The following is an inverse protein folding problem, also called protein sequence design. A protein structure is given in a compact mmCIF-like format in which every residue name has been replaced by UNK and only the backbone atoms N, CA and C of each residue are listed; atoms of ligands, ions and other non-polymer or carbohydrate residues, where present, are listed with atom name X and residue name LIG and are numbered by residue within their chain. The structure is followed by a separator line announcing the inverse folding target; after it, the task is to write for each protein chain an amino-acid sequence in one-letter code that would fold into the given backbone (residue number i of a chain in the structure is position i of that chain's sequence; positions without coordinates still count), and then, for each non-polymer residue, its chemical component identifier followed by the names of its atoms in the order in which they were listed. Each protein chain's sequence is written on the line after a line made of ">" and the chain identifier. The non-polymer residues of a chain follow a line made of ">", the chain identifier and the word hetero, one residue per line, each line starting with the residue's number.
data_IF_514798028918
#
_entry.id   IF_514798028918
#
_cell.length_a   1.000
_cell.length_b   1.000
_cell.length_c   1.000
_cell.angle_alpha   90.00
_cell.angle_beta   90.00
_cell.angle_gamma   90.00
#
_symmetry.space_group_name_H-M   'P 1'
#
loop_
_entity.id
_entity.type
_entity.pdbx_description
1 polymer ?
#
# COMPACT_ATOMS: atom_id res chain seq x y z
N UNK A 1 4.66 5.92 20.25
CA UNK A 1 4.40 4.64 19.49
C UNK A 1 4.72 5.60 17.93
N UNK A 2 5.78 4.83 17.53
CA UNK A 2 5.79 5.01 16.10
C UNK A 2 4.89 4.51 14.81
N UNK A 3 3.88 5.24 14.82
CA UNK A 3 3.36 5.27 13.53
C UNK A 3 3.87 4.58 11.92
N UNK A 4 3.18 3.88 11.29
CA UNK A 4 3.87 3.52 10.12
C UNK A 4 2.57 3.86 8.88
N UNK A 5 3.37 4.93 8.31
CA UNK A 5 2.14 5.32 7.41
C UNK A 5 2.86 4.93 5.78
N UNK A 6 1.86 4.70 5.30
CA UNK A 6 1.97 4.50 3.47
C UNK A 6 1.29 4.35 2.60
N UNK A 7 1.38 4.78 1.50
CA UNK A 7 0.54 5.31 0.01
C UNK A 7 0.06 3.71 -0.13
N UNK A 8 -1.11 3.62 -0.43
CA UNK A 8 -2.08 2.76 -1.12
C UNK A 8 -1.65 2.63 -2.63
N UNK A 9 -1.26 2.34 -3.40
CA UNK A 9 -2.29 2.50 -4.95
C UNK A 9 -2.76 1.63 -5.39
N UNK A 10 -3.50 1.28 -6.28
CA UNK A 10 -4.18 0.42 -6.59
C UNK A 10 -4.91 0.79 -8.11
N UNK A 11 -4.48 0.02 -8.98
CA UNK A 11 -5.31 -0.17 -10.16
C UNK A 11 -5.39 -1.86 -10.74
N UNK A 12 -6.38 -1.22 -11.90
CA UNK A 12 -6.84 -2.82 -12.26
C UNK A 12 -8.30 -3.31 -11.47
N UNK A 13 -8.85 -2.17 -10.92
CA UNK A 13 -9.95 -2.50 -9.80
C UNK A 13 -11.09 -1.80 -10.49
N UNK A 14 -11.97 -2.63 -10.68
CA UNK A 14 -13.83 -1.78 -11.18
C UNK A 14 -13.80 -1.05 -9.79
N UNK A 15 -14.90 0.19 -9.97
CA UNK A 15 -15.06 1.17 -9.49
C UNK A 15 -15.93 0.51 -8.37
N UNK A 16 -17.25 -0.46 -8.20
CA UNK A 16 -17.58 -0.98 -7.25
C UNK A 16 -17.24 -1.62 -6.21
N UNK A 17 -15.78 -2.07 -6.39
CA UNK A 17 -14.83 -2.54 -5.47
C UNK A 17 -13.83 -1.53 -4.62
N UNK A 18 -13.87 -0.53 -5.64
CA UNK A 18 -12.87 0.72 -5.16
C UNK A 18 -13.73 1.39 -3.55
N UNK A 19 -14.81 1.42 -4.21
CA UNK A 19 -15.83 1.98 -3.29
C UNK A 19 -16.26 1.36 -1.81
N UNK A 20 -15.93 -0.01 -2.02
CA UNK A 20 -15.70 -0.75 -0.39
C UNK A 20 -14.54 -0.92 0.00
N UNK A 21 -13.75 -0.38 -0.42
CA UNK A 21 -11.93 -0.40 0.36
C UNK A 21 -12.15 0.22 1.41
N UNK A 22 -11.77 -0.20 2.55
CA UNK A 22 -11.89 -0.07 4.28
C UNK A 22 -11.00 1.30 4.58
N UNK A 23 -10.78 2.13 3.18
CA UNK A 23 -9.95 3.39 3.37
C UNK A 23 -10.20 4.55 2.67
N UNK A 24 -10.64 5.72 3.20
CA UNK A 24 -10.47 7.08 2.63
C UNK A 24 -9.17 7.33 1.60
N UNK A 25 -9.23 7.91 0.61
CA UNK A 25 -9.02 7.80 -0.50
C UNK A 25 -9.15 9.07 -1.63
N UNK A 26 -8.29 8.88 -2.71
CA UNK A 26 -8.48 9.90 -4.05
C UNK A 26 -8.92 8.99 -5.53
N UNK A 27 -9.61 8.82 -5.97
CA UNK A 27 -9.60 8.69 -7.62
C UNK A 27 -8.37 9.01 -8.25
N UNK A 28 -8.10 7.92 -9.23
CA UNK A 28 -6.96 8.23 -9.95
C UNK A 28 -7.66 8.40 -11.51
N UNK A 29 -7.35 9.30 -12.28
CA UNK A 29 -7.66 9.00 -13.89
C UNK A 29 -6.24 8.80 -14.79
N UNK A 30 -5.61 7.86 -15.24
CA UNK A 30 -4.84 7.59 -15.41
C UNK A 30 -4.04 5.61 -15.20
N UNK A 31 -2.84 5.69 -15.00
CA UNK A 31 -2.40 4.44 -14.45
C UNK A 31 -3.25 3.84 -13.34
N UNK A 32 -3.26 4.80 -12.68
CA UNK A 32 -4.09 4.33 -11.63
C UNK A 32 -5.06 4.54 -11.43
N UNK A 33 -6.12 3.79 -10.40
CA UNK A 33 -7.29 3.30 -10.68
C UNK A 33 -7.65 4.04 -9.08
N UNK A 34 -7.12 4.33 -7.82
CA UNK A 34 -7.04 4.76 -6.72
C UNK A 34 -5.45 4.92 -6.54
N UNK A 35 -5.76 5.78 -4.94
CA UNK A 35 -4.62 5.88 -4.03
C UNK A 35 -5.26 6.54 -2.58
N UNK A 36 -4.37 5.99 -1.79
CA UNK A 36 -5.20 6.62 -0.39
C UNK A 36 -4.17 6.89 0.40
N UNK A 37 -3.94 7.60 1.69
CA UNK A 37 -2.37 7.37 2.76
C UNK A 37 -3.75 6.45 3.69
N UNK A 38 -2.58 5.61 3.95
CA UNK A 38 -3.12 4.47 5.47
C UNK A 38 -1.71 4.78 6.49
N UNK A 39 -2.71 4.54 7.91
CA UNK A 39 -1.64 4.43 8.88
C UNK A 39 -1.79 3.19 9.48
N UNK A 40 -0.87 2.60 10.61
CA UNK A 40 -0.68 1.34 10.78
C UNK A 40 -0.07 1.57 12.20
N UNK A 41 -0.46 1.31 13.31
CA UNK A 41 0.19 0.99 14.68
C UNK A 41 0.75 -0.18 14.94
N UNK A 42 0.98 -0.91 13.75
CA UNK A 42 1.68 -2.26 13.91
C UNK A 42 1.95 -2.59 12.53
N UNK A 43 3.40 -3.29 12.42
CA UNK A 43 3.60 -4.65 11.18
C UNK A 43 2.07 -5.46 11.10
N UNK A 44 1.87 -6.11 12.36
CA UNK A 44 0.72 -6.83 12.31
C UNK A 44 -0.17 -6.59 11.53
N UNK A 45 -0.76 -5.16 12.01
CA UNK A 45 -1.97 -4.56 11.62
C UNK A 45 -1.81 -3.98 10.21
N UNK A 46 -0.80 -3.69 9.42
CA UNK A 46 -0.41 -3.78 8.11
C UNK A 46 -0.67 -4.63 7.06
N UNK A 47 -0.24 -5.93 7.59
CA UNK A 47 0.04 -7.77 7.18
C UNK A 47 -1.62 -8.27 7.39
N UNK A 48 -2.34 -7.24 8.26
CA UNK A 48 -3.84 -7.62 8.06
C UNK A 48 -4.90 -7.15 7.14
N UNK A 49 -4.00 -6.07 7.29
CA UNK A 49 -4.64 -4.72 5.87
C UNK A 49 -4.44 -5.26 4.13
N UNK A 50 -3.23 -6.00 4.28
CA UNK A 50 -2.86 -6.01 3.13
C UNK A 50 -3.62 -7.26 2.75
N UNK A 51 -3.99 -8.70 3.81
CA UNK A 51 -4.70 -10.12 3.51
C UNK A 51 -5.63 -9.45 3.08
N UNK A 52 -6.39 -8.21 3.97
CA UNK A 52 -8.24 -7.99 3.63
C UNK A 52 -7.96 -6.83 2.26
N UNK A 53 -7.22 -6.21 1.69
CA UNK A 53 -7.01 -5.88 0.27
C UNK A 53 -7.02 -7.44 -0.77
N UNK A 54 -5.99 -7.70 -0.32
CA UNK A 54 -5.71 -8.89 -1.72
C UNK A 54 -7.42 -10.24 -1.70
N UNK A 55 -7.93 -10.05 -1.01
CA UNK A 55 -9.64 -10.51 -0.73
C UNK A 55 -10.33 -9.80 -1.46
N UNK A 56 -10.33 -8.60 -0.69
CA UNK A 56 -11.58 -7.64 -1.49
C UNK A 56 -11.00 -7.39 -2.86
N UNK A 57 -9.77 -7.15 -3.52
CA UNK A 57 -9.61 -6.85 -4.80
C UNK A 57 -9.62 -7.70 -6.17
N UNK A 58 -9.65 -9.27 -5.55
CA UNK A 58 -9.97 -9.74 -6.66
C UNK A 58 -9.22 -10.25 -8.11
N UNK A 59 -7.83 -10.15 -7.79
CA UNK A 59 -7.23 -10.30 -8.93
C UNK A 59 -6.67 -8.91 -9.75
N UNK A 60 -6.87 -7.47 -9.14
CA UNK A 60 -6.56 -6.45 -9.06
C UNK A 60 -5.33 -6.30 -8.95
N UNK A 61 -4.58 -4.96 -9.43
CA UNK A 61 -2.70 -4.93 -8.62
C UNK A 61 -3.29 -3.62 -7.62
N UNK A 62 -2.52 -4.07 -6.61
CA UNK A 62 -2.29 -2.99 -5.52
C UNK A 62 -0.76 -2.96 -5.22
N UNK A 63 0.01 -1.99 -4.71
CA UNK A 63 1.29 -1.43 -3.95
C UNK A 63 1.25 -0.62 -2.99
N UNK A 64 1.42 -1.01 -1.84
CA UNK A 64 1.75 -0.32 -0.44
C UNK A 64 3.32 0.14 -0.18
N UNK A 65 2.89 1.44 0.07
CA UNK A 65 4.61 2.10 -0.30
C UNK A 65 4.86 3.13 0.95
N UNK A 66 5.53 2.21 2.30
CA UNK A 66 5.77 2.99 3.34
C UNK A 66 6.71 4.69 3.25
N UNK A 67 5.69 5.38 3.70
CA UNK A 67 6.14 6.67 4.11
C UNK A 67 6.91 6.57 5.38
N UNK A 68 8.05 6.78 5.36
CA UNK A 68 8.99 7.20 6.41
C UNK A 68 8.37 8.85 6.70
N UNK A 69 7.33 8.91 7.80
CA UNK A 69 7.81 9.94 8.75
C UNK A 69 9.02 10.59 8.99
N UNK A 70 9.81 10.57 8.79
CA UNK A 70 10.82 10.93 10.04
C UNK A 70 10.23 12.58 9.51
N UNK A 71 10.04 12.99 10.99
CA UNK A 71 9.66 14.18 11.35
C UNK A 71 10.65 15.19 11.14
N UNK A 72 10.58 16.25 10.28
CA UNK A 72 12.04 17.13 9.99
C UNK A 72 12.87 17.18 8.69
N UNK A 73 12.61 17.83 7.91
CA UNK A 73 13.17 18.39 6.60
C UNK A 73 15.07 17.89 7.44
N UNK A 74 15.57 16.65 6.68
CA UNK A 74 17.06 17.24 6.17
C UNK A 74 17.15 16.26 5.34
N UNK A 75 18.37 16.81 4.77
CA UNK A 75 19.18 15.84 3.32
C UNK A 75 19.31 14.81 3.42
N UNK A 76 19.48 13.71 2.15
CA UNK A 76 20.57 13.33 1.91
C UNK A 76 20.72 11.39 2.61
N UNK A 77 20.30 10.49 1.36
CA UNK A 77 21.15 9.40 1.26
C UNK A 77 21.15 8.70 2.59
N UNK A 78 20.54 7.58 2.82
CA UNK A 78 21.31 5.90 3.37
C UNK A 78 20.46 4.91 3.56
N UNK A 79 20.70 4.19 2.75
CA UNK A 79 19.93 3.23 2.15
C UNK A 79 19.03 2.18 3.65
N UNK A 80 17.67 1.70 3.27
CA UNK A 80 17.32 1.16 4.14
C UNK A 80 16.17 0.04 3.56
N UNK A 81 17.54 -0.88 4.05
CA UNK A 81 17.14 -2.33 3.29
C UNK A 81 15.40 -2.50 3.62
N UNK A 82 14.75 -2.56 2.19
CA UNK A 82 13.63 -3.00 2.37
C UNK A 82 13.21 -4.64 1.53
N UNK A 83 13.61 -4.72 3.11
CA UNK A 83 14.12 -6.80 3.38
C UNK A 83 12.49 -6.62 3.91
N UNK A 84 10.94 -6.74 2.98
CA UNK A 84 9.86 -7.25 3.58
C UNK A 84 8.67 -7.52 2.41
N UNK A 85 9.54 -7.37 0.71
CA UNK A 85 8.72 -7.12 -0.34
C UNK A 85 8.75 -7.63 -1.44
N UNK A 86 9.91 -8.70 -1.20
CA UNK A 86 10.56 -9.73 -2.28
C UNK A 86 9.78 -11.31 -1.83
N UNK A 87 8.83 -11.89 -1.73
CA UNK A 87 8.38 -12.99 -2.09
C UNK A 87 6.78 -12.83 -2.59
N UNK A 88 6.83 -12.07 -3.97
CA UNK A 88 5.99 -12.60 -5.83
C UNK A 88 7.06 -13.68 -6.23
N UNK A 89 7.19 -14.61 -5.49
CA UNK A 89 7.55 -16.07 -6.20
C UNK A 89 7.11 -16.05 -7.54
N UNK A 90 7.62 -15.97 -8.56
CA UNK A 90 7.50 -16.24 -9.89
C UNK A 90 7.20 -17.96 -9.97
N UNK A 91 5.93 -17.90 -10.33
CA UNK A 91 5.53 -19.63 -10.68
C UNK A 91 4.52 -19.52 -11.93
N UNK A 92 4.95 -20.65 -12.51
CA UNK A 92 4.59 -20.88 -14.07
C UNK A 92 5.30 -19.95 -14.98
N UNK A 93 5.68 -20.93 -16.06
CA UNK A 93 4.84 -21.70 -16.46
C UNK A 93 5.59 -23.36 -15.94
#
# INVERSE_FOLDING_TARGET
>A
MSKIEAILLVWGVRDEVLEKLPVEGYWLYGEYDFIAKVEFMSEKEAEEFERKLRRLIHGGTFKLIPVKLSAVKNSEGEGVKVSMFESVRASAP
#
